data_IF_626121359319
#
_entry.id   IF_626121359319
#
_cell.length_a   1.000
_cell.length_b   1.000
_cell.length_c   1.000
_cell.angle_alpha   90.00
_cell.angle_beta   90.00
_cell.angle_gamma   90.00
#
_symmetry.space_group_name_H-M   'P 1'
#
loop_
_entity.id
_entity.type
_entity.pdbx_description
1 polymer ?
#
# COMPACT_ATOMS: atom_id res chain seq x y z
N UNK A 1 -8.52 3.16 -15.70
CA UNK A 1 -7.23 4.15 -15.10
C UNK A 1 -6.40 3.50 -14.51
N UNK A 2 -5.15 2.72 -14.81
CA UNK A 2 -4.76 1.68 -13.88
C UNK A 2 -3.30 1.65 -14.70
N UNK A 3 -3.13 2.70 -14.86
CA UNK A 3 -1.17 2.25 -15.51
C UNK A 3 -0.04 3.15 -13.87
N UNK A 4 -0.44 4.52 -13.72
CA UNK A 4 0.20 4.80 -13.34
C UNK A 4 0.72 5.16 -11.71
N UNK A 5 0.55 4.29 -11.11
CA UNK A 5 1.26 3.79 -9.86
C UNK A 5 2.18 2.34 -10.34
N UNK A 6 1.61 1.55 -11.35
CA UNK A 6 2.56 0.35 -11.45
C UNK A 6 3.64 0.72 -12.62
N UNK A 7 3.42 2.42 -13.19
CA UNK A 7 4.53 3.15 -13.88
C UNK A 7 5.50 3.21 -13.21
N UNK A 8 5.11 4.22 -12.16
CA UNK A 8 5.59 4.97 -10.69
C UNK A 8 6.67 3.66 -9.89
N UNK A 9 6.10 2.27 -9.92
CA UNK A 9 6.32 1.21 -9.07
C UNK A 9 7.66 0.71 -9.70
N UNK A 10 7.82 0.78 -11.22
CA UNK A 10 8.85 0.23 -11.99
C UNK A 10 10.04 1.20 -12.02
N UNK A 11 9.37 2.47 -12.10
CA UNK A 11 10.43 3.64 -12.32
C UNK A 11 11.48 3.46 -10.97
N UNK A 12 11.09 3.32 -9.87
CA UNK A 12 11.03 3.33 -8.79
C UNK A 12 12.00 2.28 -8.17
N UNK A 13 11.25 1.13 -8.84
CA UNK A 13 12.35 -0.34 -8.32
C UNK A 13 13.20 -0.47 -10.26
N UNK A 14 13.96 -0.37 -11.17
CA UNK A 14 13.93 -0.56 -12.30
C UNK A 14 15.85 -0.92 -12.14
N UNK A 15 16.81 0.25 -10.81
CA UNK A 15 18.13 0.01 -10.63
C UNK A 15 18.47 -0.51 -9.53
N UNK A 16 17.37 -1.50 -8.65
CA UNK A 16 17.68 -1.84 -7.01
C UNK A 16 18.02 -3.23 -7.24
N UNK A 17 19.03 -3.62 -6.07
CA UNK A 17 19.42 -4.59 -6.74
C UNK A 17 18.24 -5.42 -5.25
N UNK A 18 17.74 -7.21 -5.76
CA UNK A 18 16.89 -7.95 -5.72
C UNK A 18 17.01 -8.06 -4.23
N UNK A 19 17.76 -8.02 -3.36
CA UNK A 19 18.03 -8.20 -1.60
C UNK A 19 17.41 -6.78 -1.18
N UNK A 20 18.04 -5.64 -1.73
CA UNK A 20 17.16 -4.23 -1.48
C UNK A 20 15.62 -4.02 -1.75
N UNK A 21 15.32 -4.66 -2.67
CA UNK A 21 13.88 -4.10 -3.52
C UNK A 21 12.84 -5.35 -2.66
N UNK A 22 13.34 -6.35 -1.96
CA UNK A 22 12.69 -7.01 -1.02
C UNK A 22 12.50 -6.31 0.08
N UNK A 23 13.34 -5.36 0.73
CA UNK A 23 13.18 -4.89 2.12
C UNK A 23 12.56 -3.41 1.96
N UNK A 24 12.33 -3.26 0.47
CA UNK A 24 12.18 -1.81 0.34
C UNK A 24 10.65 -1.87 -0.36
N UNK A 25 10.39 -2.89 -0.59
CA UNK A 25 8.88 -3.50 -1.05
C UNK A 25 8.27 -3.69 0.39
N UNK A 26 8.65 -4.43 1.25
CA UNK A 26 7.96 -4.92 2.52
C UNK A 26 8.04 -2.91 3.08
N UNK A 27 8.88 -2.34 3.62
CA UNK A 27 8.54 -1.13 3.98
C UNK A 27 7.62 -0.43 3.54
N UNK A 28 7.41 -0.89 1.60
CA UNK A 28 6.59 0.14 1.38
C UNK A 28 5.12 -0.50 1.54
N UNK A 29 4.67 -1.59 1.91
CA UNK A 29 3.88 -2.32 1.83
C UNK A 29 3.35 -2.04 3.37
N UNK A 30 4.37 -2.42 4.27
CA UNK A 30 3.53 -2.22 5.88
C UNK A 30 3.03 -0.83 5.83
N UNK A 31 3.75 0.62 5.10
CA UNK A 31 3.70 1.88 5.53
C UNK A 31 1.88 2.07 5.12
N UNK A 32 2.18 1.46 4.18
CA UNK A 32 0.39 1.68 3.49
C UNK A 32 -0.76 0.86 4.65
N UNK A 33 -0.01 -0.48 4.58
CA UNK A 33 -0.91 -1.24 5.60
C UNK A 33 -1.45 -0.57 6.84
N UNK A 34 -0.07 0.36 7.67
CA UNK A 34 -0.37 1.15 8.56
C UNK A 34 -0.93 2.02 8.82
N UNK A 35 -1.33 3.25 7.71
CA UNK A 35 -2.27 3.79 7.44
C UNK A 35 -3.64 3.06 6.99
N UNK A 36 -4.15 2.45 7.21
CA UNK A 36 -5.54 1.81 7.12
C UNK A 36 -5.74 1.14 8.46
N UNK A 37 -4.94 0.69 9.39
CA UNK A 37 -4.78 0.15 10.76
C UNK A 37 -4.66 1.68 11.38
N UNK A 38 -4.20 2.83 11.44
CA UNK A 38 -4.49 4.19 12.09
C UNK A 38 -5.53 4.65 11.93
N UNK A 39 -6.23 4.50 10.43
CA UNK A 39 -8.26 5.20 10.11
C UNK A 39 -8.50 4.69 11.02
N UNK A 40 -8.45 3.15 11.20
CA UNK A 40 -9.58 2.55 11.76
C UNK A 40 -9.54 2.88 13.30
N UNK A 41 -8.07 2.76 14.05
CA UNK A 41 -8.15 2.91 15.20
C UNK A 41 -8.98 3.98 15.62
N UNK A 42 -8.56 5.24 14.75
CA UNK A 42 -9.15 6.77 15.20
C UNK A 42 -10.48 6.46 14.93
N UNK A 43 -10.92 6.22 14.19
CA UNK A 43 -12.73 5.79 14.14
C UNK A 43 -13.20 4.84 15.53
N UNK A 44 -12.49 3.88 15.73
CA UNK A 44 -12.87 3.06 16.89
C UNK A 44 -12.62 4.10 18.53
N UNK A 45 -11.48 4.82 18.13
CA UNK A 45 -11.54 5.99 19.63
C UNK A 45 -12.64 6.45 19.58
N UNK A 46 -12.99 7.62 18.90
CA UNK A 46 -13.77 8.35 18.23
C UNK A 46 -15.22 7.70 19.15
N UNK A 47 -15.89 6.67 18.32
CA UNK A 47 -16.64 5.68 18.86
C UNK A 47 -16.81 5.82 20.32
N UNK A 48 -15.86 5.38 20.98
CA UNK A 48 -15.40 4.59 22.06
C UNK A 48 -15.43 5.75 23.11
N UNK A 49 -15.17 6.98 22.83
CA UNK A 49 -15.28 8.40 23.63
C UNK A 49 -16.32 8.93 23.63
N UNK A 50 -17.33 8.34 22.85
CA UNK A 50 -18.59 9.35 22.44
C UNK A 50 -18.79 10.99 21.76
N UNK A 51 -17.41 11.14 21.17
CA UNK A 51 -17.02 12.10 20.41
C UNK A 51 -18.26 12.17 19.80
N UNK A 52 -18.34 14.35 19.32
CA UNK A 52 -19.39 14.59 18.54
C UNK A 52 -19.18 14.31 17.26
N UNK A 53 -19.37 12.92 16.50
CA UNK A 53 -18.96 12.88 15.07
C UNK A 53 -19.54 13.28 13.89
N UNK A 54 -18.50 14.12 13.11
CA UNK A 54 -18.48 14.79 11.78
C UNK A 54 -18.78 13.67 11.44
N UNK A 55 -19.89 13.17 9.84
CA UNK A 55 -20.13 12.08 9.12
C UNK A 55 -18.78 12.59 7.74
N UNK A 56 -19.10 13.65 7.80
CA UNK A 56 -18.23 13.76 6.14
C UNK A 56 -16.77 13.72 7.25
N UNK A 57 -15.83 13.98 8.00
CA UNK A 57 -14.68 13.27 8.97
C UNK A 57 -14.64 11.86 8.53
N UNK A 58 -15.54 11.23 9.10
CA UNK A 58 -15.55 9.69 9.04
C UNK A 58 -15.86 9.31 7.43
N UNK A 59 -16.27 9.69 6.80
CA UNK A 59 -16.07 9.83 5.66
C UNK A 59 -14.76 9.67 4.47
N UNK A 60 -13.99 10.41 4.99
CA UNK A 60 -12.82 11.44 4.51
C UNK A 60 -11.66 10.33 5.47
N UNK A 61 -11.86 9.64 6.65
CA UNK A 61 -10.67 8.48 7.03
C UNK A 61 -11.36 7.55 6.10
N UNK A 62 -12.12 7.28 6.10
CA UNK A 62 -12.58 5.66 5.36
C UNK A 62 -12.07 5.59 3.91
N UNK A 63 -12.45 6.66 3.01
CA UNK A 63 -12.08 6.79 2.18
C UNK A 63 -10.31 6.87 1.98
N UNK A 64 -9.92 7.37 3.02
CA UNK A 64 -8.20 7.60 2.95
C UNK A 64 -7.66 6.10 3.24
N UNK A 65 -8.19 5.54 4.30
CA UNK A 65 -7.99 3.69 4.89
C UNK A 65 -8.41 3.02 3.22
N UNK A 66 -9.42 3.04 2.43
CA UNK A 66 -9.78 2.43 1.27
C UNK A 66 -8.73 2.57 0.05
N UNK A 67 -8.17 3.86 -0.03
CA UNK A 67 -7.60 3.87 -1.15
C UNK A 67 -6.00 3.57 -0.52
N UNK A 68 -5.63 3.46 0.64
CA UNK A 68 -3.78 3.02 1.22
C UNK A 68 -4.36 1.79 1.07
N UNK A 69 -5.28 0.70 1.42
CA UNK A 69 -5.77 -0.70 0.86
C UNK A 69 -5.29 -0.88 -0.13
N UNK A 70 -6.26 -0.07 -1.08
CA UNK A 70 -6.09 -0.45 -2.66
C UNK A 70 -4.58 -0.36 -3.18
N UNK A 71 -3.90 0.64 -2.68
CA UNK A 71 -2.31 0.86 -2.60
C UNK A 71 -1.78 -0.17 -2.56
N UNK A 72 -1.96 -1.14 -1.14
CA UNK A 72 -1.10 -2.08 -0.35
C UNK A 72 -1.06 -3.40 -1.71
N UNK A 73 -2.75 -3.75 -1.92
CA UNK A 73 -2.67 -4.71 -2.83
C UNK A 73 -1.93 -4.55 -4.07
N UNK A 74 -2.21 -3.68 -4.80
CA UNK A 74 -1.32 -3.06 -6.14
C UNK A 74 0.19 -3.23 -5.55
N UNK A 75 0.49 -2.90 -4.75
CA UNK A 75 2.44 -3.00 -4.45
C UNK A 75 2.67 -4.61 -4.38
N UNK A 76 1.34 -5.23 -3.36
CA UNK A 76 1.79 -6.77 -3.45
C UNK A 76 1.70 -7.71 -4.86
N UNK A 77 0.48 -7.11 -5.57
CA UNK A 77 0.55 -7.82 -6.55
C UNK A 77 1.77 -7.30 -7.99
N UNK A 78 2.25 -5.90 -7.68
CA UNK A 78 3.92 -5.13 -8.38
C UNK A 78 4.68 -6.73 -8.14
N UNK A 79 4.93 -7.06 -6.51
CA UNK A 79 6.19 -7.44 -6.30
C UNK A 79 5.69 -8.89 -6.93
N UNK A 80 5.12 -9.39 -6.16
CA UNK A 80 4.46 -10.99 -6.80
C UNK A 80 5.22 -11.11 -8.36
N UNK A 81 4.65 -10.19 -9.25
CA UNK A 81 5.25 -9.87 -10.95
C UNK A 81 6.49 -9.70 -11.01
N UNK A 82 7.11 -8.66 -10.16
CA UNK A 82 8.34 -8.94 -10.27
C UNK A 82 9.79 -9.85 -10.39
N UNK A 83 9.16 -10.51 -8.80
CA UNK A 83 9.78 -11.99 -8.52
C UNK A 83 9.56 -13.21 -9.79
N UNK A 84 8.52 -12.57 -10.25
CA UNK A 84 8.54 -13.79 -11.40
C UNK A 84 9.16 -13.93 -12.66
N UNK A 85 9.02 -12.15 -12.93
CA UNK A 85 9.94 -11.99 -14.23
C UNK A 85 11.43 -11.95 -14.20
N UNK A 86 12.14 -12.02 -12.34
CA UNK A 86 13.58 -11.90 -12.07
C UNK A 86 13.67 -13.96 -12.10
N UNK A 87 12.74 -14.48 -11.90
CA UNK A 87 13.15 -16.05 -11.52
C UNK A 87 13.37 -16.33 -13.22
N UNK A 88 11.88 -16.01 -14.31
CA UNK A 88 12.31 -16.64 -15.40
C UNK A 88 13.50 -16.18 -16.11
N UNK A 89 13.96 -14.91 -16.22
CA UNK A 89 14.67 -14.24 -16.79
C UNK A 89 16.32 -14.48 -16.30
N UNK A 90 16.39 -15.99 -15.13
CA UNK A 90 17.42 -16.83 -14.60
C UNK A 90 17.65 -18.11 -15.71
N UNK A 91 16.60 -18.54 -15.45
CA UNK A 91 16.63 -20.01 -16.61
C UNK A 91 16.64 -19.79 -18.23
N UNK A 92 16.98 -18.55 -18.31
CA UNK A 92 16.97 -18.62 -19.86
C UNK A 92 18.43 -18.29 -20.56
#
# INVERSE_FOLDING_TARGET
MSDQLDETLKEKYKDISFDRFVKQWQYDAVSSAGVVHSSITMLVNMIENEEDIDLEEVKTILEIALQSNENTIKKIRFAAKFIEDQTLAKDS
#
